data_IF_019858880256
#
_entry.id   IF_019858880256
#
_cell.length_a   1.000
_cell.length_b   1.000
_cell.length_c   1.000
_cell.angle_alpha   90.00
_cell.angle_beta   90.00
_cell.angle_gamma   90.00
#
_symmetry.space_group_name_H-M   'P 1'
#
loop_
_entity.id
_entity.type
_entity.pdbx_description
1 polymer ?
#
# COMPACT_ATOMS: atom_id res chain seq x y z
N UNK A 1 -0.86 2.60 16.26
CA UNK A 1 -0.26 1.47 16.96
C UNK A 1 1.12 1.30 17.44
N UNK A 2 1.47 0.22 17.60
CA UNK A 2 2.92 -0.15 17.51
C UNK A 2 3.05 -0.88 16.14
N UNK A 3 1.80 -1.82 15.92
CA UNK A 3 1.95 -2.43 14.87
C UNK A 3 2.23 -1.83 13.01
N UNK A 4 1.73 -0.77 13.35
CA UNK A 4 2.13 0.34 11.71
C UNK A 4 3.80 0.04 11.86
N UNK A 5 4.37 0.80 12.88
CA UNK A 5 5.60 1.03 12.98
C UNK A 5 6.36 0.10 12.99
N UNK A 6 6.33 -0.97 13.56
CA UNK A 6 6.80 -2.58 13.63
C UNK A 6 6.39 -3.12 12.38
N UNK A 7 5.37 -3.31 11.15
CA UNK A 7 5.10 -3.52 9.85
C UNK A 7 5.91 -2.52 9.13
N UNK A 8 6.34 -1.44 9.07
CA UNK A 8 7.62 -1.03 8.67
C UNK A 8 8.91 -0.84 8.42
N UNK A 9 9.18 -1.37 9.48
CA UNK A 9 10.34 -1.54 10.06
C UNK A 9 10.42 -3.41 9.44
N UNK A 10 9.85 -4.27 9.32
CA UNK A 10 9.88 -5.29 9.09
C UNK A 10 10.02 -5.13 7.55
N UNK A 11 9.34 -4.60 7.44
CA UNK A 11 9.15 -4.38 5.38
C UNK A 11 10.70 -3.41 4.98
N UNK A 12 11.31 -2.68 5.48
CA UNK A 12 12.24 -2.03 5.36
C UNK A 12 13.43 -3.13 5.86
N UNK A 13 13.30 -4.05 6.34
CA UNK A 13 14.55 -5.30 6.50
C UNK A 13 14.20 -6.57 5.92
N UNK A 14 13.42 -6.66 5.26
CA UNK A 14 12.82 -7.67 4.20
C UNK A 14 13.04 -7.09 2.21
N UNK A 15 13.34 -5.47 2.72
CA UNK A 15 13.68 -4.82 1.35
C UNK A 15 15.19 -4.93 1.16
N UNK A 16 16.10 -4.42 2.19
CA UNK A 16 17.17 -4.70 2.36
C UNK A 16 17.81 -6.07 2.28
N UNK A 17 17.49 -7.34 2.33
CA UNK A 17 17.31 -8.54 2.36
C UNK A 17 17.42 -8.76 0.87
N UNK A 18 16.10 -8.42 0.55
CA UNK A 18 15.78 -8.69 -0.96
C UNK A 18 16.62 -8.40 -2.30
N UNK A 19 17.79 -7.18 -1.59
CA UNK A 19 18.75 -6.40 -2.00
C UNK A 19 19.99 -7.17 -2.75
N UNK A 20 20.06 -8.52 -1.67
CA UNK A 20 21.16 -8.97 -1.54
C UNK A 20 21.07 -10.42 -2.26
N UNK A 21 19.41 -10.33 -2.17
CA UNK A 21 18.85 -11.93 -2.21
C UNK A 21 19.03 -12.76 -3.75
N UNK A 22 19.32 -13.68 -4.60
CA UNK A 22 18.99 -14.47 -5.52
C UNK A 22 17.65 -14.01 -6.69
N UNK A 23 16.94 -14.04 -7.41
CA UNK A 23 16.03 -13.44 -8.01
C UNK A 23 14.99 -14.29 -7.52
N UNK A 24 14.76 -15.73 -7.65
CA UNK A 24 13.39 -16.52 -6.63
C UNK A 24 13.74 -16.55 -5.29
N UNK A 25 14.24 -15.77 -4.58
CA UNK A 25 14.60 -15.38 -2.52
C UNK A 25 13.66 -13.79 -2.98
N UNK A 26 14.14 -13.18 -4.03
CA UNK A 26 14.13 -11.85 -3.91
C UNK A 26 12.68 -11.62 -4.19
N UNK A 27 11.77 -12.22 -5.25
CA UNK A 27 10.42 -11.90 -5.53
C UNK A 27 9.40 -12.71 -4.22
N UNK A 28 10.15 -13.45 -3.64
CA UNK A 28 9.57 -14.27 -2.26
C UNK A 28 9.54 -12.63 -0.98
N UNK A 29 10.44 -12.09 -0.98
CA UNK A 29 10.91 -11.52 0.06
C UNK A 29 9.75 -10.31 -0.27
N UNK A 30 9.71 -9.93 -1.62
CA UNK A 30 9.17 -8.63 -2.16
C UNK A 30 7.39 -8.88 -1.68
N UNK A 31 7.39 -10.20 -1.69
CA UNK A 31 5.78 -10.24 -1.26
C UNK A 31 5.48 -10.40 -0.50
N UNK A 32 6.53 -10.83 0.50
CA UNK A 32 6.41 -10.57 2.22
C UNK A 32 6.07 -9.25 2.63
N UNK A 33 6.69 -8.47 1.97
CA UNK A 33 6.61 -6.37 1.87
C UNK A 33 5.41 -6.40 1.44
N UNK A 34 4.87 -6.66 0.65
CA UNK A 34 3.42 -5.99 0.42
C UNK A 34 2.48 -6.58 1.16
N UNK A 35 2.75 -7.52 2.68
CA UNK A 35 1.42 -8.04 3.46
C UNK A 35 1.96 -7.60 4.50
N UNK A 36 3.52 -6.78 4.64
CA UNK A 36 3.11 -5.93 6.17
C UNK A 36 3.17 -4.23 5.59
N UNK A 37 2.77 -3.69 4.66
CA UNK A 37 2.64 -2.95 3.68
C UNK A 37 1.78 -2.61 2.72
N UNK A 38 0.72 -3.14 3.37
CA UNK A 38 -0.72 -3.32 2.27
C UNK A 38 -0.84 -1.69 1.31
N UNK A 39 -0.54 -1.40 0.57
CA UNK A 39 -0.67 -0.43 -0.33
C UNK A 39 -2.09 0.44 0.26
N UNK A 40 -2.07 1.43 0.56
CA UNK A 40 -3.31 2.03 0.85
C UNK A 40 -3.74 2.07 -0.36
N UNK A 41 -5.36 1.25 -0.45
CA UNK A 41 -6.13 0.97 -1.69
C UNK A 41 -6.37 2.35 -1.26
N UNK A 42 -6.12 2.64 -2.49
CA UNK A 42 -7.22 4.12 -2.98
C UNK A 42 -8.54 4.34 -2.31
N UNK A 43 -8.62 5.12 -1.23
CA UNK A 43 -10.42 4.80 -0.77
C UNK A 43 -11.22 4.69 -2.23
N UNK A 44 -12.55 4.39 -2.02
CA UNK A 44 -13.18 4.33 -3.04
C UNK A 44 -13.42 5.77 -2.78
N UNK A 45 -13.73 6.65 -3.77
CA UNK A 45 -14.59 7.53 -3.95
C UNK A 45 -14.26 9.39 -3.57
N UNK A 46 -13.35 9.88 -3.87
CA UNK A 46 -13.37 11.40 -4.17
C UNK A 46 -14.32 11.49 -5.83
N UNK A 47 -15.01 10.59 -5.92
CA UNK A 47 -16.17 10.74 -7.09
C UNK A 47 -17.80 10.99 -7.16
N UNK A 48 -17.65 11.78 -5.68
CA UNK A 48 -19.24 12.05 -5.26
C UNK A 48 -19.08 13.79 -5.38
N UNK A 49 -18.05 14.29 -5.48
CA UNK A 49 -17.99 15.83 -5.23
C UNK A 49 -17.86 16.42 -7.07
N UNK A 50 -18.47 15.79 -7.79
CA UNK A 50 -18.90 16.01 -9.31
C UNK A 50 -20.32 16.24 -9.68
N UNK A 51 -21.16 15.18 -8.79
CA UNK A 51 -22.35 15.13 -9.60
C UNK A 51 -23.33 16.22 -9.11
N UNK A 52 -23.22 17.16 -7.84
CA UNK A 52 -24.40 17.67 -7.19
C UNK A 52 -24.48 19.28 -7.65
N UNK A 53 -23.73 19.41 -8.66
CA UNK A 53 -24.16 21.13 -9.38
C UNK A 53 -25.10 20.95 -10.72
N UNK A 54 -25.41 20.22 -11.57
CA UNK A 54 -26.48 20.13 -12.11
C UNK A 54 -28.13 19.75 -11.72
N UNK A 55 -28.80 20.46 -11.15
CA UNK A 55 -29.78 20.24 -10.81
C UNK A 55 -30.48 21.61 -10.22
N UNK A 56 -30.29 22.24 -11.52
CA UNK A 56 -32.19 22.61 -11.95
C UNK A 56 -32.79 23.65 -10.96
N UNK A 57 -32.92 24.72 -11.74
CA UNK A 57 -33.25 26.07 -12.29
C UNK A 57 -34.90 25.62 -11.88
N UNK A 58 -35.27 26.38 -10.42
CA UNK A 58 -37.20 25.89 -10.73
C UNK A 58 -37.57 27.25 -10.30
#
# INVERSE_FOLDING_TARGET
>A
MLDDEFNKQRAKVLRDLAEQADPFIRRRLLRLVERYEPKRRPAPDDQQLVRSRDGADR
#
